data_IF_307405481051
#
_entry.id   IF_307405481051
#
_cell.length_a   1.000
_cell.length_b   1.000
_cell.length_c   1.000
_cell.angle_alpha   90.00
_cell.angle_beta   90.00
_cell.angle_gamma   90.00
#
_symmetry.space_group_name_H-M   'P 1'
#
loop_
_entity.id
_entity.type
_entity.pdbx_description
1 polymer ?
#
# COMPACT_ATOMS: atom_id res chain seq x y z
N UNK A 1 8.13 6.36 -23.52
CA UNK A 1 8.74 5.16 -22.65
C UNK A 1 8.03 3.88 -22.39
N UNK A 2 8.14 2.82 -23.46
CA UNK A 2 7.22 1.79 -23.34
C UNK A 2 8.30 0.92 -22.01
N UNK A 3 6.85 0.73 -20.66
CA UNK A 3 7.61 -0.44 -19.82
C UNK A 3 7.66 -1.55 -20.26
N UNK A 4 8.35 -2.39 -20.34
CA UNK A 4 8.65 -3.63 -20.75
C UNK A 4 8.43 -4.74 -19.17
N UNK A 5 8.43 -4.15 -18.17
CA UNK A 5 8.10 -5.14 -16.76
C UNK A 5 6.43 -5.23 -16.33
N UNK A 6 6.26 -6.54 -17.13
CA UNK A 6 4.84 -6.97 -17.25
C UNK A 6 4.78 -7.09 -15.53
N UNK A 7 3.98 -6.43 -14.80
CA UNK A 7 4.04 -6.56 -13.43
C UNK A 7 3.28 -7.95 -13.07
N UNK A 8 2.75 -8.79 -14.11
CA UNK A 8 2.44 -10.12 -14.06
C UNK A 8 3.57 -11.09 -14.49
N UNK A 9 4.59 -10.98 -14.27
CA UNK A 9 5.98 -12.14 -14.12
C UNK A 9 6.76 -11.83 -12.67
N UNK A 10 6.07 -10.63 -12.19
CA UNK A 10 6.71 -10.48 -10.66
C UNK A 10 7.18 -11.97 -10.03
N UNK A 11 7.64 -12.28 -9.17
CA UNK A 11 7.66 -13.55 -8.68
C UNK A 11 6.95 -13.14 -7.39
N UNK A 12 6.16 -14.32 -6.80
CA UNK A 12 5.40 -13.63 -5.39
C UNK A 12 5.61 -14.55 -4.39
N UNK A 13 5.90 -13.74 -3.14
CA UNK A 13 4.67 -13.22 -2.73
C UNK A 13 5.98 -12.04 -3.09
N UNK A 14 4.67 -10.90 -3.28
CA UNK A 14 5.58 -9.25 -3.82
C UNK A 14 5.48 -8.57 -2.66
N UNK A 15 7.17 -7.77 -2.41
CA UNK A 15 6.75 -6.98 -1.45
C UNK A 15 7.19 -5.39 -1.72
N UNK A 16 6.24 -4.64 -1.03
CA UNK A 16 5.83 -3.43 -1.75
C UNK A 16 6.74 -2.30 -0.41
N UNK A 17 7.35 -2.02 -0.41
CA UNK A 17 8.80 -1.32 0.45
C UNK A 17 7.75 0.14 0.51
N UNK A 18 7.59 0.63 1.79
CA UNK A 18 7.09 1.43 2.17
C UNK A 18 8.34 2.80 2.07
N UNK A 19 8.46 3.95 1.61
CA UNK A 19 9.22 5.37 1.82
C UNK A 19 8.31 6.49 1.58
N UNK A 20 7.95 7.03 2.75
CA UNK A 20 7.42 7.98 3.00
C UNK A 20 8.36 9.12 3.03
N UNK A 21 8.40 10.16 1.76
CA UNK A 21 8.84 11.42 1.78
C UNK A 21 8.50 12.34 1.70
N UNK A 22 8.46 12.16 3.74
CA UNK A 22 7.66 13.40 4.59
C UNK A 22 9.10 14.13 4.82
N UNK A 23 8.62 15.84 5.63
CA UNK A 23 9.88 16.09 6.10
C UNK A 23 10.58 15.11 7.43
N UNK A 24 9.96 14.49 8.23
CA UNK A 24 9.78 13.91 9.22
C UNK A 24 10.58 12.77 9.04
N UNK A 25 10.19 12.08 7.96
CA UNK A 25 10.98 10.98 7.95
C UNK A 25 12.47 11.06 7.60
N UNK A 26 12.59 11.99 6.48
CA UNK A 26 14.33 11.80 6.11
C UNK A 26 14.92 13.64 6.31
N UNK A 27 14.80 13.85 7.69
CA UNK A 27 15.27 14.77 8.20
C UNK A 27 17.07 14.31 8.43
N UNK A 28 18.15 15.07 8.28
CA UNK A 28 19.35 14.53 8.93
C UNK A 28 19.00 15.80 10.04
N UNK A 29 18.58 15.13 11.39
CA UNK A 29 18.59 16.10 12.52
C UNK A 29 18.05 17.07 12.79
N UNK A 30 17.06 17.21 11.91
CA UNK A 30 15.67 18.24 11.96
C UNK A 30 16.31 19.45 11.01
N UNK A 31 17.19 19.39 10.11
CA UNK A 31 17.76 20.71 9.78
C UNK A 31 17.73 20.43 7.82
N UNK A 32 17.62 19.19 7.44
CA UNK A 32 17.32 19.10 5.73
C UNK A 32 16.66 18.06 5.47
N UNK A 33 15.54 18.47 4.84
CA UNK A 33 15.05 17.04 3.55
C UNK A 33 16.00 16.48 3.09
N UNK A 34 16.28 15.13 2.93
CA UNK A 34 17.50 14.47 1.93
C UNK A 34 17.28 13.41 1.43
N UNK A 35 17.26 13.82 0.21
CA UNK A 35 16.43 12.99 -1.02
C UNK A 35 17.74 11.87 -1.52
N UNK A 36 18.53 12.30 -1.06
CA UNK A 36 20.37 11.20 -1.08
C UNK A 36 19.89 9.83 0.48
N UNK A 37 19.22 10.31 1.18
CA UNK A 37 18.86 9.12 2.13
C UNK A 37 17.92 8.35 2.10
N UNK A 38 16.68 9.26 1.09
CA UNK A 38 15.52 8.56 0.70
C UNK A 38 16.04 7.31 -0.38
N UNK A 39 16.90 7.96 -1.21
CA UNK A 39 17.40 6.89 -2.15
C UNK A 39 18.55 5.68 -1.66
N UNK A 40 19.30 5.71 -0.98
CA UNK A 40 19.62 5.17 -0.31
C UNK A 40 18.73 4.02 0.36
N UNK A 41 17.77 4.55 1.30
CA UNK A 41 16.82 3.87 2.02
C UNK A 41 16.12 2.83 0.58
N UNK A 42 15.58 3.58 -0.41
CA UNK A 42 14.95 2.65 -1.71
C UNK A 42 15.88 1.48 -2.19
N UNK A 43 16.64 2.45 -2.16
CA UNK A 43 18.38 0.79 -2.78
C UNK A 43 18.53 0.16 -1.32
N UNK A 44 18.53 -0.15 -0.26
CA UNK A 44 18.40 -0.94 0.28
C UNK A 44 17.10 -1.71 0.34
N UNK A 45 15.65 -1.16 0.64
CA UNK A 45 15.06 -2.20 0.53
C UNK A 45 15.03 -3.21 -0.36
N UNK A 46 15.04 -2.26 -2.24
CA UNK A 46 15.26 -2.75 -3.55
C UNK A 46 16.03 -3.78 -3.35
N UNK A 47 17.62 -4.11 -2.97
CA UNK A 47 18.24 -4.99 -2.22
C UNK A 47 18.03 -6.08 -0.95
N UNK A 48 17.50 -5.80 -0.77
CA UNK A 48 16.50 -6.91 0.65
C UNK A 48 15.41 -7.43 0.21
N UNK A 49 14.47 -6.87 -1.51
CA UNK A 49 14.08 -7.96 -1.58
C UNK A 49 12.65 -7.03 -2.46
N UNK A 50 12.25 -5.84 -2.05
CA UNK A 50 11.26 -5.36 -2.27
C UNK A 50 11.13 -5.33 -3.71
N UNK A 51 9.97 -5.42 -4.64
CA UNK A 51 9.68 -5.15 -5.96
C UNK A 51 9.07 -4.48 -6.61
N UNK A 52 8.44 -3.27 -5.59
CA UNK A 52 7.66 -2.16 -5.48
C UNK A 52 8.24 -1.84 -4.70
N UNK A 53 8.17 -0.35 -4.95
CA UNK A 53 8.67 1.16 -3.85
C UNK A 53 7.57 2.08 -3.83
N UNK A 54 6.57 1.97 -2.82
CA UNK A 54 5.26 2.85 -2.52
C UNK A 54 5.85 4.17 -1.94
N UNK A 55 5.56 5.33 -2.73
CA UNK A 55 6.29 6.66 -2.16
C UNK A 55 5.14 7.41 -2.06
N UNK A 56 5.24 7.92 -0.93
CA UNK A 56 4.12 8.82 -0.44
C UNK A 56 4.78 10.26 -0.29
N UNK A 57 4.19 11.29 -0.18
CA UNK A 57 4.79 12.64 -0.08
C UNK A 57 3.84 13.12 1.07
N UNK A 58 2.57 12.68 1.38
CA UNK A 58 1.95 13.36 2.57
C UNK A 58 1.49 11.83 3.79
N UNK A 59 1.49 12.53 4.84
CA UNK A 59 1.12 11.22 5.90
C UNK A 59 -0.33 11.14 5.77
N UNK A 60 -0.53 10.04 5.48
CA UNK A 60 -1.93 9.63 5.81
C UNK A 60 -2.35 8.94 7.03
N UNK A 61 -1.17 9.01 8.07
CA UNK A 61 -1.69 8.73 9.51
C UNK A 61 -2.99 8.98 10.26
N UNK A 62 -3.41 8.51 11.62
CA UNK A 62 -4.41 9.04 12.06
C UNK A 62 -4.12 10.30 12.48
N UNK A 63 -4.44 11.84 12.60
CA UNK A 63 -4.33 13.31 13.13
C UNK A 63 -3.04 14.04 12.24
N UNK A 64 -2.96 13.72 11.22
CA UNK A 64 -1.98 14.01 10.04
C UNK A 64 -2.99 15.10 9.27
N UNK A 65 -2.43 16.33 9.44
CA UNK A 65 -2.73 17.18 8.93
C UNK A 65 -2.61 16.88 7.15
N UNK A 66 -3.83 17.17 6.05
CA UNK A 66 -3.42 17.26 4.98
C UNK A 66 -2.81 18.58 3.98
N UNK A 67 -1.83 18.19 3.21
CA UNK A 67 -1.05 19.38 2.36
C UNK A 67 -2.04 19.03 1.22
N UNK A 68 -1.54 20.64 0.46
CA UNK A 68 -1.94 21.04 -0.95
C UNK A 68 -1.52 19.45 -1.97
N UNK A 69 -1.94 19.87 -2.98
CA UNK A 69 -1.58 19.09 -4.51
C UNK A 69 -0.31 19.29 -5.00
N UNK A 70 -0.38 20.81 -4.59
CA UNK A 70 0.59 21.52 -4.99
C UNK A 70 1.91 21.58 -4.30
N UNK A 71 1.79 21.27 -3.17
CA UNK A 71 3.06 20.88 -1.52
C UNK A 71 3.41 19.47 -2.27
N UNK A 72 2.54 18.60 -2.76
CA UNK A 72 2.62 17.65 -2.62
C UNK A 72 3.24 16.98 -3.81
N UNK A 73 3.66 17.77 -5.13
CA UNK A 73 3.90 17.54 -6.40
C UNK A 73 5.20 18.33 -6.08
N UNK A 74 5.51 19.32 -5.13
CA UNK A 74 6.97 20.03 -5.17
C UNK A 74 7.71 19.25 -4.06
N UNK A 75 7.02 18.54 -3.69
CA UNK A 75 7.95 17.14 -2.83
C UNK A 75 8.21 16.26 -3.76
N UNK A 76 7.16 15.46 -4.52
CA UNK A 76 7.64 14.63 -4.90
C UNK A 76 8.69 14.72 -6.64
N UNK A 77 8.65 16.09 -7.06
CA UNK A 77 9.05 16.89 -7.90
C UNK A 77 11.08 15.95 -7.20
N UNK A 78 11.68 16.67 -6.00
CA UNK A 78 12.22 16.18 -5.59
C UNK A 78 13.04 14.71 -5.84
N UNK A 79 12.33 13.68 -5.77
CA UNK A 79 12.80 12.58 -5.72
C UNK A 79 11.97 11.59 -7.19
N UNK A 80 11.15 11.84 -7.78
CA UNK A 80 10.57 10.92 -9.04
C UNK A 80 11.55 10.78 -9.87
N UNK A 81 12.19 12.03 -10.15
CA UNK A 81 13.50 12.32 -11.82
C UNK A 81 13.90 11.17 -11.07
N UNK A 82 14.88 11.04 -10.29
CA UNK A 82 16.03 10.09 -9.72
C UNK A 82 15.75 8.44 -9.40
N UNK A 83 14.18 7.90 -9.61
CA UNK A 83 14.41 6.71 -9.27
C UNK A 83 14.57 5.67 -10.33
N UNK A 84 14.90 4.67 -9.98
CA UNK A 84 15.57 3.77 -11.37
C UNK A 84 14.09 2.43 -11.78
N UNK A 85 13.33 3.26 -12.11
CA UNK A 85 12.17 2.50 -13.02
C UNK A 85 12.02 1.21 -14.09
N UNK A 86 13.41 1.13 -14.38
CA UNK A 86 13.85 -0.27 -15.08
C UNK A 86 13.88 -0.87 -14.05
N UNK A 87 14.75 -0.81 -13.06
CA UNK A 87 14.68 -2.13 -11.98
C UNK A 87 14.13 -2.63 -11.13
N UNK A 88 12.87 -1.16 -10.44
CA UNK A 88 12.09 -1.61 -9.65
C UNK A 88 10.95 -1.22 -10.07
N UNK A 89 9.94 -1.24 -9.83
CA UNK A 89 8.05 -0.85 -10.02
C UNK A 89 7.88 -0.20 -9.20
N UNK A 90 7.58 1.24 -9.56
CA UNK A 90 6.88 2.60 -8.47
C UNK A 90 5.02 2.53 -8.28
N UNK A 91 5.25 2.80 -7.42
CA UNK A 91 3.98 3.21 -6.50
C UNK A 91 3.67 4.33 -6.12
N UNK A 92 2.79 4.80 -6.44
CA UNK A 92 2.42 6.33 -5.81
C UNK A 92 1.27 6.34 -4.39
N UNK A 93 1.37 6.60 -3.22
CA UNK A 93 0.58 6.88 -2.26
C UNK A 93 0.08 7.98 -2.25
N UNK A 94 -1.19 8.28 -3.12
CA UNK A 94 -1.87 9.56 -3.16
C UNK A 94 -3.20 9.17 -3.56
N UNK A 95 -4.14 10.47 -2.91
CA UNK A 95 -5.48 10.02 -3.45
C UNK A 95 -6.03 11.64 -4.12
N UNK A 96 -5.27 12.10 -4.24
CA UNK A 96 -5.29 13.60 -5.08
C UNK A 96 -4.85 13.53 -6.95
N UNK A 97 -6.06 13.61 -7.09
CA UNK A 97 -6.32 13.80 -8.54
C UNK A 97 -4.60 14.48 -9.81
N UNK A 98 -4.41 15.55 -9.21
CA UNK A 98 -3.55 16.36 -9.54
C UNK A 98 -2.17 15.28 -9.70
N UNK A 99 -2.06 14.92 -8.31
CA UNK A 99 -0.79 14.59 -8.03
C UNK A 99 -0.42 13.16 -8.51
N UNK A 100 -1.71 12.39 -8.77
CA UNK A 100 -1.78 11.18 -9.33
C UNK A 100 -1.18 11.44 -10.92
N UNK A 101 -1.66 12.47 -11.84
CA UNK A 101 -1.59 12.64 -13.04
C UNK A 101 -0.22 12.96 -12.96
N UNK A 102 0.30 13.88 -12.11
CA UNK A 102 1.66 14.26 -12.29
C UNK A 102 2.32 13.26 -12.31
N UNK A 103 2.48 12.11 -11.64
CA UNK A 103 3.25 11.16 -11.26
C UNK A 103 2.97 9.95 -12.09
N UNK A 104 1.82 10.29 -12.82
CA UNK A 104 2.29 8.98 -13.87
C UNK A 104 2.40 9.88 -15.23
N UNK A 105 2.86 11.20 -15.71
CA UNK A 105 3.10 11.42 -16.75
C UNK A 105 4.77 11.40 -16.29
N UNK A 106 5.30 11.10 -14.97
CA UNK A 106 6.89 10.92 -14.74
C UNK A 106 7.12 9.47 -14.35
N UNK A 107 6.12 8.10 -15.12
CA UNK A 107 6.41 6.98 -15.41
C UNK A 107 6.03 6.21 -13.99
N UNK A 108 5.64 6.45 -12.82
CA UNK A 108 5.17 5.51 -11.89
C UNK A 108 3.94 4.88 -12.12
N UNK A 109 4.53 3.64 -11.99
CA UNK A 109 3.29 2.35 -12.46
C UNK A 109 2.39 2.21 -11.97
N UNK A 110 2.09 2.11 -10.84
CA UNK A 110 0.88 2.06 -9.82
C UNK A 110 0.73 3.31 -8.69
N UNK A 111 -1.10 3.67 -9.32
CA UNK A 111 -1.60 4.46 -8.07
C UNK A 111 -2.24 3.67 -6.68
N UNK A 112 -1.55 3.98 -5.35
CA UNK A 112 -2.09 3.29 -4.37
C UNK A 112 -2.85 4.81 -4.44
N UNK A 113 -4.23 4.21 -3.76
CA UNK A 113 -5.32 5.19 -3.34
C UNK A 113 -6.33 4.77 -2.34
N UNK A 114 -6.09 5.33 -1.02
CA UNK A 114 -6.78 5.06 0.23
C UNK A 114 -8.00 5.88 -0.11
N UNK A 115 -8.23 6.29 -0.59
CA UNK A 115 -10.20 6.59 -1.41
C UNK A 115 -10.61 5.62 -1.80
N UNK A 116 -9.95 4.69 -2.51
CA UNK A 116 -10.58 3.26 -2.63
C UNK A 116 -10.83 3.33 -4.21
N UNK A 117 -10.66 4.60 -4.85
CA UNK A 117 -10.81 4.82 -6.70
C UNK A 117 -12.06 5.50 -7.10
N UNK A 118 -11.69 6.70 -8.59
CA UNK A 118 -12.72 7.28 -8.62
C UNK A 118 -12.92 6.92 -10.28
N UNK A 119 -14.10 7.31 -10.90
CA UNK A 119 -13.78 7.01 -11.86
C UNK A 119 -12.83 7.76 -13.17
N UNK A 120 -12.87 9.18 -12.58
CA UNK A 120 -11.66 9.19 -13.06
C UNK A 120 -10.54 8.85 -13.18
N UNK A 121 -9.56 8.80 -11.94
CA UNK A 121 -8.89 7.95 -11.49
C UNK A 121 -8.50 6.71 -12.28
N UNK A 122 -9.95 5.74 -12.56
CA UNK A 122 -9.70 4.68 -13.41
C UNK A 122 -9.26 4.98 -15.32
N UNK A 123 -9.97 6.01 -15.52
CA UNK A 123 -9.46 6.68 -16.71
C UNK A 123 -8.17 7.02 -16.95
N UNK A 124 -7.42 7.83 -16.04
CA UNK A 124 -6.84 8.24 -15.90
C UNK A 124 -5.46 6.90 -15.87
N UNK A 125 -5.81 6.19 -14.76
CA UNK A 125 -4.75 4.86 -15.05
C UNK A 125 -4.82 4.07 -16.33
N UNK A 126 -5.57 4.03 -17.00
CA UNK A 126 -6.59 3.31 -17.90
C UNK A 126 -5.39 3.63 -19.31
N UNK A 127 -5.65 4.95 -19.96
CA UNK A 127 -4.66 5.97 -20.25
C UNK A 127 -3.04 5.38 -20.40
N UNK A 128 -2.90 5.37 -19.22
CA UNK A 128 -1.03 5.59 -18.67
C UNK A 128 -0.61 3.67 -18.73
N UNK A 129 -1.79 3.01 -18.94
CA UNK A 129 -1.77 1.73 -18.83
C UNK A 129 -1.01 1.10 -17.65
N UNK A 130 -1.25 1.91 -16.17
CA UNK A 130 -0.84 1.38 -14.64
C UNK A 130 -1.79 0.48 -13.95
N UNK A 131 -1.10 0.02 -12.72
CA UNK A 131 -1.96 -0.52 -11.85
C UNK A 131 -2.69 0.17 -10.98
N UNK A 132 -3.20 -0.24 -10.38
CA UNK A 132 -4.34 -0.14 -8.58
C UNK A 132 -4.28 -0.41 -7.77
N UNK A 133 -3.62 -0.21 -6.97
CA UNK A 133 -3.70 -0.32 -5.30
C UNK A 133 -5.35 0.43 -5.11
N UNK A 134 -6.22 -0.37 -4.05
CA UNK A 134 -7.76 0.47 -4.22
C UNK A 134 -7.74 -0.39 -2.39
N UNK A 135 -7.63 1.07 -1.58
CA UNK A 135 -7.89 0.54 -0.28
C UNK A 135 -9.88 0.63 0.53
N UNK A 136 -10.17 0.14 0.85
CA UNK A 136 -11.47 0.23 1.89
C UNK A 136 -10.59 0.93 2.98
N UNK A 137 -11.52 2.39 3.11
CA UNK A 137 -11.36 2.80 4.61
C UNK A 137 -12.86 3.46 5.18
N UNK A 138 -13.02 3.69 5.91
CA UNK A 138 -14.30 3.96 6.62
C UNK A 138 -13.78 5.38 7.62
N UNK A 139 -14.31 6.97 7.28
CA UNK A 139 -13.88 8.17 7.80
C UNK A 139 -12.71 8.94 6.59
N UNK A 140 -12.46 9.81 7.06
CA UNK A 140 -11.06 10.38 6.89
C UNK A 140 -9.80 10.11 8.05
N UNK A 141 -9.01 10.27 7.74
CA UNK A 141 -7.44 10.18 8.57
C UNK A 141 -8.03 11.23 9.47
N UNK A 142 -8.51 12.26 9.65
CA UNK A 142 -8.51 12.91 10.83
C UNK A 142 -9.54 11.98 11.65
N UNK A 143 -10.81 11.53 11.58
CA UNK A 143 -11.95 11.02 11.87
C UNK A 143 -12.41 9.61 12.39
N UNK A 144 -11.08 8.67 11.85
CA UNK A 144 -11.23 7.85 11.38
C UNK A 144 -11.29 6.76 12.45
N UNK A 145 -10.73 7.76 14.03
CA UNK A 145 -10.80 6.92 14.67
C UNK A 145 -11.38 6.89 15.88
N UNK A 146 -12.18 8.32 15.94
CA UNK A 146 -13.02 8.80 16.95
C UNK A 146 -14.50 8.45 16.62
N UNK A 147 -15.19 7.71 14.94
CA UNK A 147 -16.37 7.68 15.06
C UNK A 147 -16.72 5.95 14.77
N UNK A 148 -15.81 5.00 15.83
CA UNK A 148 -16.00 3.57 15.04
C UNK A 148 -17.60 3.21 15.77
N UNK A 149 -18.14 2.65 14.62
CA UNK A 149 -18.96 1.45 14.37
C UNK A 149 -18.73 0.45 14.37
N UNK A 150 -18.78 -0.40 16.03
CA UNK A 150 -18.51 -1.23 16.54
C UNK A 150 -19.27 -2.98 15.99
N UNK A 151 -20.49 -2.44 15.78
CA UNK A 151 -21.28 -3.06 15.41
C UNK A 151 -21.38 -3.01 13.52
N UNK A 152 -20.55 -3.02 12.81
CA UNK A 152 -20.33 -2.61 11.27
C UNK A 152 -19.97 -3.98 11.25
N UNK A 153 -20.53 -4.83 10.11
CA UNK A 153 -19.75 -6.18 9.46
C UNK A 153 -18.72 -6.02 8.25
N UNK A 154 -17.65 -5.47 8.44
CA UNK A 154 -16.70 -5.18 8.00
C UNK A 154 -16.11 -5.88 6.50
N UNK A 155 -16.62 -7.43 6.89
CA UNK A 155 -16.41 -8.37 5.52
C UNK A 155 -17.56 -8.02 4.77
N UNK A 156 -18.43 -7.80 5.13
CA UNK A 156 -19.84 -7.22 4.12
C UNK A 156 -19.51 -6.23 3.38
N UNK A 157 -18.93 -5.35 4.15
CA UNK A 157 -18.89 -3.92 3.69
C UNK A 157 -17.95 -3.76 2.00
N UNK A 158 -16.60 -4.64 2.58
CA UNK A 158 -15.37 -4.82 2.37
C UNK A 158 -15.73 -5.42 0.57
N UNK A 159 -17.26 -6.28 0.82
CA UNK A 159 -17.91 -7.02 -0.30
C UNK A 159 -18.29 -5.84 -1.18
N UNK A 160 -18.84 -5.53 -0.42
CA UNK A 160 -19.81 -4.35 -1.41
C UNK A 160 -18.88 -3.44 -1.64
N UNK A 161 -17.67 -3.23 -1.49
CA UNK A 161 -16.84 -2.21 -1.88
C UNK A 161 -15.99 -2.48 -3.31
N UNK A 162 -15.35 -3.89 -3.14
CA UNK A 162 -15.17 -4.21 -4.14
C UNK A 162 -16.37 -4.77 -5.03
N UNK A 163 -17.50 -5.24 -4.94
CA UNK A 163 -18.18 -5.30 -6.00
C UNK A 163 -18.51 -4.10 -6.68
N UNK A 164 -18.53 -2.94 -6.25
CA UNK A 164 -18.68 -1.56 -6.89
C UNK A 164 -18.09 -1.26 -7.70
N UNK A 165 -16.35 -1.28 -7.56
CA UNK A 165 -14.97 -1.12 -8.13
C UNK A 165 -15.09 -1.63 -9.15
N UNK A 166 -15.61 -3.55 -9.26
CA UNK A 166 -15.28 -4.05 -10.30
C UNK A 166 -16.54 -4.07 -11.17
N UNK A 167 -17.69 -3.32 -10.94
CA UNK A 167 -18.73 -3.06 -11.87
C UNK A 167 -18.07 -2.05 -12.87
N UNK A 168 -17.33 -1.06 -12.13
CA UNK A 168 -17.09 0.46 -13.19
C UNK A 168 -15.69 -0.05 -13.66
N UNK A 169 -15.37 -0.84 -13.40
CA UNK A 169 -13.57 -1.34 -13.50
C UNK A 169 -14.25 -2.38 -14.67
N UNK A 170 -14.79 -3.92 -14.71
CA UNK A 170 -15.70 -4.26 -15.91
C UNK A 170 -15.83 -3.59 -16.86
N UNK A 171 -17.37 -2.33 -16.59
CA UNK A 171 -17.59 -1.59 -17.29
C UNK A 171 -16.59 -0.47 -18.69
N UNK A 172 -15.59 -0.08 -17.89
CA UNK A 172 -14.69 0.24 -18.71
C UNK A 172 -13.25 -0.21 -19.52
N UNK A 173 -13.83 -2.01 -19.19
CA UNK A 173 -12.57 -2.98 -20.20
C UNK A 173 -11.22 -2.91 -19.52
N UNK A 174 -11.33 -2.51 -17.95
CA UNK A 174 -9.91 -2.03 -17.44
C UNK A 174 -9.42 -3.32 -17.13
N UNK A 175 -8.51 -3.77 -17.08
CA UNK A 175 -7.61 -5.03 -17.01
C UNK A 175 -7.21 -5.23 -15.15
N UNK A 176 -8.08 -6.14 -14.95
CA UNK A 176 -8.11 -6.42 -13.65
C UNK A 176 -7.42 -7.40 -13.18
N UNK A 177 -6.21 -7.57 -13.74
CA UNK A 177 -4.63 -8.03 -12.79
C UNK A 177 -4.54 -7.26 -12.53
N UNK A 178 -4.53 -6.19 -13.25
CA UNK A 178 -3.46 -4.97 -12.61
C UNK A 178 -4.20 -3.80 -11.25
N UNK A 179 -5.23 -4.86 -10.47
CA UNK A 179 -6.07 -4.33 -9.46
C UNK A 179 -5.78 -4.83 -8.58
N UNK A 180 -5.40 -4.56 -7.16
CA UNK A 180 -5.38 -5.12 -5.54
C UNK A 180 -5.81 -4.26 -5.10
N UNK A 181 -6.64 -4.88 -4.13
CA UNK A 181 -7.90 -4.57 -3.19
C UNK A 181 -7.24 -4.51 -1.97
N UNK A 182 -6.73 -3.42 -1.34
CA UNK A 182 -6.82 -3.59 0.12
C UNK A 182 -8.07 -3.37 0.97
N UNK A 183 -7.64 -4.47 2.08
CA UNK A 183 -8.97 -4.21 3.35
C UNK A 183 -8.60 -2.98 4.19
N UNK A 184 -7.91 -2.29 4.20
CA UNK A 184 -7.17 -1.07 5.09
C UNK A 184 -7.32 -1.30 6.40
N UNK A 185 -6.93 -2.41 6.72
CA UNK A 185 -6.70 -2.87 8.33
C UNK A 185 -6.00 -1.71 8.72
N UNK A 186 -6.66 -0.67 10.08
CA UNK A 186 -6.38 0.10 10.93
C UNK A 186 -6.83 1.51 10.37
N UNK A 187 -7.74 1.24 9.16
CA UNK A 187 -8.47 2.61 8.75
C UNK A 187 -10.12 2.59 9.11
N UNK A 188 -10.12 3.27 10.37
CA UNK A 188 -11.67 3.42 10.90
C UNK A 188 -12.09 1.85 11.00
N UNK A 189 -11.27 1.00 11.95
CA UNK A 189 -11.81 -0.10 12.65
C UNK A 189 -11.53 -0.63 13.58
N UNK A 190 -12.35 -1.59 14.58
CA UNK A 190 -12.16 -1.50 15.86
C UNK A 190 -10.77 -2.33 15.59
N UNK A 191 -10.54 -3.44 16.63
CA UNK A 191 -9.77 -4.28 16.69
C UNK A 191 -10.20 -5.95 16.06
N UNK A 192 -11.36 -5.61 16.52
CA UNK A 192 -11.99 -7.04 16.36
C UNK A 192 -12.86 -7.16 14.83
N UNK A 193 -12.78 -6.27 13.90
CA UNK A 193 -13.08 -5.85 12.63
C UNK A 193 -11.79 -5.94 11.90
N UNK A 194 -10.59 -5.25 11.97
CA UNK A 194 -9.57 -5.71 11.55
C UNK A 194 -9.02 -7.17 11.46
N UNK A 195 -9.44 -7.60 12.92
CA UNK A 195 -9.13 -9.61 13.24
C UNK A 195 -10.50 -10.08 11.95
N UNK A 196 -11.57 -9.92 12.07
CA UNK A 196 -12.38 -10.58 11.04
C UNK A 196 -12.15 -10.14 9.76
N UNK A 197 -11.33 -8.84 9.04
CA UNK A 197 -10.66 -8.86 7.73
C UNK A 197 -9.70 -10.42 7.19
N UNK A 198 -8.83 -9.70 8.41
CA UNK A 198 -7.54 -10.71 8.22
C UNK A 198 -7.97 -12.62 8.36
N UNK A 199 -9.10 -12.66 8.91
CA UNK A 199 -9.36 -13.66 8.90
C UNK A 199 -10.09 -14.69 7.77
N UNK A 200 -10.55 -13.48 7.20
CA UNK A 200 -11.69 -13.85 5.84
C UNK A 200 -10.50 -13.61 4.69
N UNK A 201 -9.37 -13.18 4.73
CA UNK A 201 -8.77 -12.75 3.51
C UNK A 201 -8.64 -14.53 2.06
N UNK A 202 -8.73 -15.37 2.96
CA UNK A 202 -9.53 -16.71 1.76
C UNK A 202 -10.37 -16.43 0.81
N UNK A 203 -11.38 -15.84 1.56
CA UNK A 203 -12.57 -15.48 0.41
C UNK A 203 -12.56 -14.96 -0.47
N UNK A 204 -11.12 -13.76 -0.73
CA UNK A 204 -10.68 -13.09 -2.01
C UNK A 204 -10.00 -13.57 -2.77
N UNK A 205 -8.95 -14.44 -2.22
CA UNK A 205 -7.55 -15.17 -3.02
C UNK A 205 -8.84 -16.53 -4.31
N UNK A 206 -9.75 -17.05 -3.24
CA UNK A 206 -10.26 -18.03 -3.80
C UNK A 206 -11.06 -17.51 -5.22
N UNK A 207 -11.76 -16.43 -4.76
CA UNK A 207 -12.12 -15.20 -6.20
C UNK A 207 -11.34 -14.84 -7.43
N UNK A 208 -9.88 -15.42 -7.12
CA UNK A 208 -8.47 -14.72 -8.01
C UNK A 208 -8.63 -13.10 -7.76
N UNK A 209 -8.89 -13.02 -6.63
CA UNK A 209 -8.97 -11.38 -6.36
C UNK A 209 -7.43 -11.00 -5.97
N UNK A 210 -7.07 -10.61 -6.82
CA UNK A 210 -5.38 -9.77 -5.88
C UNK A 210 -5.89 -8.82 -4.36
N UNK A 211 -4.91 -9.32 -3.41
CA UNK A 211 -5.24 -8.36 -2.29
C UNK A 211 -4.04 -7.86 -1.80
N UNK A 212 -3.88 -6.78 -1.39
CA UNK A 212 -3.07 -5.61 -1.05
C UNK A 212 -3.05 -5.99 0.39
N UNK A 213 -2.15 -7.17 1.30
CA UNK A 213 -2.40 -6.46 2.80
C UNK A 213 -1.05 -5.42 3.48
N UNK A 214 -1.82 -4.15 3.99
CA UNK A 214 -1.21 -3.25 4.53
C UNK A 214 -0.88 -3.48 5.90
N UNK A 215 -0.72 -4.40 7.05
CA UNK A 215 -0.86 -4.60 8.07
C UNK A 215 0.63 -4.25 9.36
N UNK A 216 1.28 -3.82 8.61
CA UNK A 216 3.20 -3.36 9.23
C UNK A 216 3.15 -2.39 9.85
N UNK A 217 3.51 -2.49 11.61
CA UNK A 217 3.95 -1.45 12.30
C UNK A 217 2.91 -0.95 13.02
N UNK A 218 1.18 -1.18 12.56
CA UNK A 218 0.18 -0.70 12.62
C UNK A 218 -0.68 -1.03 14.04
N UNK A 219 -1.22 0.00 14.63
CA UNK A 219 -1.80 -0.01 16.20
C UNK A 219 -2.56 -1.03 16.75
N UNK A 220 -3.39 -1.72 15.50
CA UNK A 220 -4.21 -2.87 15.65
C UNK A 220 -3.12 -4.16 16.34
N UNK A 221 -1.90 -4.11 16.38
CA UNK A 221 -0.86 -4.90 17.03
C UNK A 221 -0.81 -4.14 18.57
N UNK A 222 -0.71 -2.94 19.09
CA UNK A 222 -0.63 -2.76 20.27
C UNK A 222 -1.92 -3.11 21.14
N UNK A 223 -2.76 -2.71 20.12
CA UNK A 223 -4.20 -3.00 21.13
C UNK A 223 -4.23 -4.64 21.80
N UNK A 224 -3.26 -5.91 20.95
CA UNK A 224 -3.38 -7.12 21.50
C UNK A 224 -2.20 -7.15 22.23
N UNK A 225 -0.68 -6.59 22.23
CA UNK A 225 0.58 -6.24 22.81
C UNK A 225 0.75 -4.68 22.80
N UNK A 226 0.69 -3.90 24.31
CA UNK A 226 0.82 -2.99 24.08
C UNK A 226 2.54 -2.64 23.96
N UNK A 227 2.65 -1.71 22.62
CA UNK A 227 4.29 -1.62 22.09
C UNK A 227 4.03 -0.40 21.33
N UNK A 228 5.71 -0.04 21.03
CA UNK A 228 5.55 1.12 20.20
C UNK A 228 5.57 0.70 18.72
N UNK A 229 5.62 1.82 17.75
CA UNK A 229 5.44 0.85 16.19
C UNK A 229 6.54 0.06 15.66
N UNK A 230 8.38 0.41 16.08
CA UNK A 230 9.33 0.13 16.16
C UNK A 230 9.36 -1.47 16.86
N UNK A 231 8.96 -1.89 17.90
CA UNK A 231 8.64 -2.92 18.23
C UNK A 231 7.51 -4.17 18.00
N UNK A 232 6.61 -3.73 16.71
CA UNK A 232 5.62 -4.43 16.06
C UNK A 232 6.09 -5.10 15.15
N UNK A 233 7.64 -5.42 14.69
CA UNK A 233 7.70 -6.51 13.79
C UNK A 233 7.34 -7.59 14.26
N UNK A 234 7.78 -8.56 14.93
CA UNK A 234 7.15 -9.70 14.92
C UNK A 234 5.47 -9.93 14.99
N UNK A 235 4.54 -8.77 15.55
CA UNK A 235 3.14 -8.84 14.83
C UNK A 235 2.63 -8.69 13.26
N UNK A 236 4.03 -7.65 13.23
CA UNK A 236 3.95 -7.61 11.64
C UNK A 236 4.32 -8.98 11.41
N UNK A 237 4.62 -9.83 11.61
CA UNK A 237 5.82 -10.89 10.49
C UNK A 237 4.35 -11.91 10.31
N UNK A 238 3.86 -12.12 12.00
CA UNK A 238 2.84 -12.40 11.95
C UNK A 238 1.36 -12.77 11.19
N UNK A 239 0.75 -11.72 10.95
CA UNK A 239 0.00 -11.23 10.24
C UNK A 239 0.05 -11.30 9.03
N UNK A 240 1.14 -11.42 8.25
CA UNK A 240 1.56 -11.48 6.68
C UNK A 240 2.08 -13.35 6.92
N UNK A 241 2.36 -13.85 7.97
CA UNK A 241 2.88 -15.57 7.71
C UNK A 241 0.85 -15.96 7.63
N UNK A 242 0.14 -15.43 8.42
CA UNK A 242 -1.26 -16.06 8.33
C UNK A 242 -1.92 -15.35 7.12
N UNK A 243 -1.44 -14.13 6.65
CA UNK A 243 -2.18 -14.49 5.47
C UNK A 243 -1.70 -14.72 3.69
N UNK A 244 -0.19 -15.58 4.05
CA UNK A 244 0.23 -16.45 3.12
C UNK A 244 -0.52 -17.68 3.19
N UNK A 245 -0.90 -18.28 4.31
CA UNK A 245 -1.80 -19.24 4.25
C UNK A 245 -3.02 -19.47 4.03
N UNK A 246 -3.48 -17.88 3.94
CA UNK A 246 -4.60 -17.77 3.02
C UNK A 246 -4.85 -17.21 1.32
N UNK A 247 -3.63 -17.44 0.96
CA UNK A 247 -3.03 -17.05 -0.64
C UNK A 247 -2.76 -15.80 -0.50
N UNK A 248 -2.89 -14.62 0.58
CA UNK A 248 -2.47 -13.50 -0.49
C UNK A 248 -0.82 -13.56 -0.08
N UNK A 249 -0.69 -12.59 -1.74
CA UNK A 249 0.81 -12.55 -2.20
C UNK A 249 1.23 -11.62 -2.34
N UNK A 250 0.66 -10.57 -1.49
CA UNK A 250 1.17 -8.97 -2.02
C UNK A 250 0.97 -7.87 -0.69
N UNK A 251 1.91 -7.66 0.15
CA UNK A 251 2.23 -7.19 1.45
C UNK A 251 3.25 -5.83 0.86
N UNK A 252 2.21 -4.33 1.48
CA UNK A 252 3.03 -3.40 2.09
C UNK A 252 3.50 -2.91 2.96
N UNK A 253 4.44 -3.01 3.35
CA UNK A 253 5.72 -3.31 4.40
C UNK A 253 6.52 -2.37 4.95
N UNK A 254 7.05 -2.38 5.93
CA UNK A 254 8.49 -1.02 6.70
C UNK A 254 9.63 -2.25 6.48
N UNK A 255 9.25 -3.41 7.43
CA UNK A 255 10.46 -4.68 7.31
C UNK A 255 10.68 -5.42 5.88
N UNK A 256 11.12 -4.84 5.05
CA UNK A 256 11.48 -6.01 3.50
C UNK A 256 12.73 -6.39 3.92
N UNK A 257 13.86 -6.51 4.93
CA UNK A 257 14.85 -7.69 4.77
C UNK A 257 14.14 -8.50 5.77
N UNK A 258 13.41 -8.47 6.88
CA UNK A 258 13.00 -9.05 8.26
C UNK A 258 11.99 -10.08 7.17
N UNK A 259 10.56 -9.51 6.71
CA UNK A 259 9.47 -10.47 5.91
C UNK A 259 10.23 -10.83 4.73
N UNK A 260 11.10 -10.35 4.38
CA UNK A 260 11.98 -11.43 3.24
C UNK A 260 12.49 -12.31 3.71
N UNK A 261 13.41 -12.66 4.80
CA UNK A 261 13.69 -13.45 5.41
C UNK A 261 12.83 -14.61 6.11
N UNK A 262 12.13 -14.06 6.68
CA UNK A 262 10.52 -15.09 7.27
C UNK A 262 10.07 -15.66 6.10
N UNK A 263 9.59 -15.28 4.71
CA UNK A 263 9.45 -15.83 3.33
C UNK A 263 10.52 -17.04 2.82
N UNK A 264 12.04 -16.70 3.18
CA UNK A 264 12.56 -17.86 2.72
C UNK A 264 12.61 -18.71 3.45
N UNK A 265 12.17 -18.56 4.95
CA UNK A 265 12.49 -19.56 5.68
C UNK A 265 11.15 -20.60 5.57
N UNK A 266 9.91 -19.95 5.57
CA UNK A 266 9.01 -20.50 5.32
C UNK A 266 8.66 -21.48 4.10
N UNK A 267 9.18 -21.13 3.03
CA UNK A 267 9.53 -21.60 1.67
C UNK A 267 10.53 -22.98 1.72
N UNK A 268 11.47 -23.18 3.13
CA UNK A 268 12.58 -23.80 3.19
C UNK A 268 11.58 -25.24 3.75
N UNK A 269 10.48 -24.73 4.77
CA UNK A 269 10.16 -25.60 5.99
C UNK A 269 8.84 -26.15 5.07
N UNK A 270 8.42 -25.96 4.39
CA UNK A 270 7.30 -26.22 3.58
C UNK A 270 7.25 -27.22 1.85
N UNK A 271 8.83 -27.29 1.69
CA UNK A 271 9.55 -28.47 0.68
C UNK A 271 9.62 -29.72 1.50
#
# INVERSE_FOLDING_TARGET
>A
MKFNKNLFTLKKPLLVGICNFTPDSFSDGGKTFSRTSALNHINSMVKDGAQIIDIGAESTRPNSEPITYTEEIRRLSKILPYLNYKKYLVSLDSYKPETQEYALKKGVHIINDINGGSEELFKLTKKYNAGLFLMHKRGTPKEMQKKLNPRANMVKEFDKFIEKRLKILKKMKFNLKKVWFDPGIGFGKTLNQNLQLMRSLSKYSHKNLQILLGSSRKSWINFIDPSNANQRIGGSLASITHALEQNVNTFRIHDVQETNQMIKVLKALNK
#
